data_IF_870092685035
#
_entry.id   IF_870092685035
#
_cell.length_a   1.000
_cell.length_b   1.000
_cell.length_c   1.000
_cell.angle_alpha   90.00
_cell.angle_beta   90.00
_cell.angle_gamma   90.00
#
_symmetry.space_group_name_H-M   'P 1'
#
loop_
_entity.id
_entity.type
_entity.pdbx_description
1 polymer ?
#
# COMPACT_ATOMS: atom_id res chain seq x y z
N UNK A 1 -8.36 -76.93 32.64
CA UNK A 1 -7.26 -76.79 32.49
C UNK A 1 -6.56 -75.75 31.93
N UNK A 2 -5.79 -74.76 32.42
CA UNK A 2 -5.62 -73.63 31.62
C UNK A 2 -6.41 -72.31 31.31
N UNK A 3 -6.53 -71.05 31.53
CA UNK A 3 -5.66 -69.95 32.65
C UNK A 3 -4.59 -69.32 31.97
N UNK A 4 -5.03 -67.85 31.47
CA UNK A 4 -3.51 -66.95 31.40
C UNK A 4 -3.39 -66.68 29.97
N UNK A 5 -2.87 -65.21 29.53
CA UNK A 5 -2.89 -63.92 30.23
C UNK A 5 -3.46 -62.95 28.69
N UNK A 6 -4.51 -62.22 29.42
CA UNK A 6 -3.86 -61.07 28.39
C UNK A 6 -4.86 -59.51 29.50
N UNK A 7 -3.07 -58.92 29.34
CA UNK A 7 -2.91 -57.78 30.32
C UNK A 7 -1.66 -57.36 29.39
N UNK A 8 -2.20 -55.95 28.75
CA UNK A 8 -0.87 -55.11 28.19
C UNK A 8 -1.47 -54.89 26.70
N UNK A 9 -2.24 -54.47 26.85
CA UNK A 9 -2.28 -53.44 25.70
C UNK A 9 -2.93 -51.89 26.44
N UNK A 10 -2.71 -50.96 26.76
CA UNK A 10 -4.23 -50.03 27.16
C UNK A 10 -3.22 -49.05 27.83
N UNK A 11 -1.50 -48.69 26.98
CA UNK A 11 -1.10 -47.34 27.36
C UNK A 11 -0.19 -46.85 26.27
N UNK A 12 -0.92 -46.77 25.28
CA UNK A 12 0.19 -46.25 24.58
C UNK A 12 -0.56 -45.10 23.48
N UNK A 13 -2.02 -44.80 23.94
CA UNK A 13 -2.56 -43.79 22.93
C UNK A 13 -2.64 -42.47 23.54
N UNK A 14 -2.23 -41.69 24.29
CA UNK A 14 -2.00 -40.62 25.23
C UNK A 14 -1.33 -39.39 25.01
N UNK A 15 -0.29 -39.76 24.25
CA UNK A 15 0.66 -38.92 23.66
C UNK A 15 0.74 -37.96 22.23
N UNK A 16 -0.16 -38.21 21.38
CA UNK A 16 -0.01 -37.58 19.74
C UNK A 16 -0.90 -36.43 20.07
N UNK A 17 -2.10 -36.02 20.56
CA UNK A 17 -2.77 -34.96 20.78
C UNK A 17 -2.22 -33.42 21.29
N UNK A 18 -1.03 -33.69 21.78
CA UNK A 18 -0.38 -32.26 22.43
C UNK A 18 -0.04 -31.47 21.26
N UNK A 19 0.69 -32.39 20.09
CA UNK A 19 1.25 -31.52 19.29
C UNK A 19 0.95 -30.17 17.88
N UNK A 20 -0.38 -30.67 17.88
CA UNK A 20 -1.49 -29.84 17.31
C UNK A 20 -1.33 -28.42 17.57
N UNK A 21 -1.56 -28.05 18.73
CA UNK A 21 -1.69 -26.72 19.05
C UNK A 21 -0.61 -25.75 18.94
N UNK A 22 0.62 -26.09 18.60
CA UNK A 22 2.02 -25.15 18.52
C UNK A 22 1.63 -24.39 17.37
N UNK A 23 1.17 -24.98 16.18
CA UNK A 23 1.58 -24.68 14.93
C UNK A 23 0.49 -23.68 14.27
N UNK A 24 -0.54 -23.45 15.13
CA UNK A 24 -1.61 -22.55 14.94
C UNK A 24 -1.23 -20.96 15.45
N UNK A 25 -0.32 -20.96 16.88
CA UNK A 25 0.06 -19.96 17.25
C UNK A 25 1.93 -18.97 16.32
N UNK A 26 1.97 -19.38 15.50
CA UNK A 26 3.00 -18.97 14.64
C UNK A 26 2.11 -18.34 13.33
N UNK A 27 1.06 -18.94 12.93
CA UNK A 27 0.77 -18.21 11.89
C UNK A 27 -0.55 -16.79 12.20
N UNK A 28 -0.94 -16.76 13.16
CA UNK A 28 -1.42 -15.83 13.47
C UNK A 28 -0.25 -14.68 13.99
N UNK A 29 0.65 -14.65 14.15
CA UNK A 29 1.28 -13.87 14.60
C UNK A 29 2.19 -13.16 12.97
N UNK A 30 2.78 -13.92 12.10
CA UNK A 30 2.63 -13.44 11.08
C UNK A 30 2.12 -12.73 10.10
N UNK A 31 0.67 -13.52 10.19
CA UNK A 31 -0.38 -12.52 9.54
C UNK A 31 -0.34 -11.17 10.70
N UNK A 32 -0.40 -11.02 11.80
CA UNK A 32 -0.55 -9.44 12.33
C UNK A 32 0.54 -8.79 11.77
N UNK A 33 1.82 -9.43 11.88
CA UNK A 33 3.06 -8.71 11.42
C UNK A 33 3.07 -8.26 9.97
N UNK A 34 2.64 -8.97 9.20
CA UNK A 34 2.41 -8.67 7.50
C UNK A 34 1.26 -7.64 7.22
N UNK A 35 0.10 -7.76 8.00
CA UNK A 35 -0.73 -6.68 8.41
C UNK A 35 -0.73 -4.89 8.95
N UNK A 36 0.45 -5.21 10.13
CA UNK A 36 1.14 -4.09 10.31
C UNK A 36 2.22 -3.48 9.34
N UNK A 37 3.23 -4.56 8.60
CA UNK A 37 4.15 -4.20 7.73
C UNK A 37 3.12 -3.28 6.38
N UNK A 38 2.25 -3.91 6.09
CA UNK A 38 1.09 -3.73 4.71
C UNK A 38 0.66 -1.68 5.18
N UNK A 39 -0.02 -1.92 6.65
CA UNK A 39 -0.51 -0.77 6.70
C UNK A 39 0.27 0.28 6.81
N UNK A 40 1.51 -0.24 7.40
CA UNK A 40 2.71 1.21 7.46
C UNK A 40 2.80 1.72 6.20
N UNK A 41 3.51 0.64 5.19
CA UNK A 41 3.96 0.93 3.64
C UNK A 41 2.75 1.29 3.09
N UNK A 42 1.57 1.01 2.96
CA UNK A 42 0.60 1.68 2.04
C UNK A 42 -0.05 3.03 2.56
N UNK A 43 0.62 3.47 4.12
CA UNK A 43 -0.10 4.75 4.73
C UNK A 43 1.15 5.52 4.13
N UNK A 44 2.46 5.18 3.97
CA UNK A 44 3.50 6.19 3.88
C UNK A 44 3.23 6.32 2.56
N UNK A 45 2.70 4.98 1.34
CA UNK A 45 2.85 5.86 0.52
C UNK A 45 1.53 6.80 0.18
N UNK A 46 0.23 6.83 0.66
CA UNK A 46 -0.36 7.96 1.02
C UNK A 46 -0.34 8.53 0.90
N UNK A 47 0.43 9.63 2.08
CA UNK A 47 1.11 10.19 2.77
C UNK A 47 1.86 11.24 2.08
N UNK A 48 2.66 10.37 1.27
CA UNK A 48 4.15 11.05 0.78
C UNK A 48 3.07 11.71 -0.81
N UNK A 49 2.42 10.23 -1.66
CA UNK A 49 1.99 11.03 -2.64
C UNK A 49 0.94 11.95 -2.35
N UNK A 50 0.11 12.56 -1.62
CA UNK A 50 -0.49 13.30 -1.04
C UNK A 50 -0.01 14.49 -1.04
N UNK A 51 1.35 14.48 -0.18
CA UNK A 51 2.13 15.74 0.01
C UNK A 51 2.44 16.44 -1.19
N UNK A 52 3.05 15.06 -2.05
CA UNK A 52 3.29 15.43 -3.50
C UNK A 52 2.67 16.37 -4.33
N UNK A 53 1.38 15.71 -4.05
CA UNK A 53 0.11 17.05 -4.63
C UNK A 53 -0.19 17.91 -4.31
N UNK A 54 -0.18 18.30 -3.04
CA UNK A 54 -0.81 19.61 -2.69
C UNK A 54 0.92 20.61 -2.75
N UNK A 55 1.85 20.08 -3.09
CA UNK A 55 3.15 20.64 -3.14
C UNK A 55 3.27 21.17 -4.79
N UNK A 56 2.83 20.29 -5.72
CA UNK A 56 2.68 20.89 -7.07
C UNK A 56 1.56 21.88 -7.40
N UNK A 57 -0.17 21.94 -6.37
CA UNK A 57 -0.77 22.52 -6.41
C UNK A 57 -0.18 23.62 -5.98
N UNK A 58 0.58 24.32 -5.36
CA UNK A 58 1.34 25.46 -4.92
C UNK A 58 2.17 25.41 -5.58
N UNK A 59 3.46 25.00 -6.40
CA UNK A 59 4.11 25.36 -7.55
C UNK A 59 3.55 25.77 -8.69
N UNK A 60 2.10 25.07 -8.84
CA UNK A 60 1.53 25.61 -10.61
C UNK A 60 0.91 26.73 -9.89
N UNK A 61 0.28 27.17 -8.97
CA UNK A 61 0.01 28.73 -8.75
C UNK A 61 0.81 29.76 -8.37
N UNK A 62 2.20 29.23 -8.58
CA UNK A 62 3.76 29.99 -8.79
C UNK A 62 4.42 30.09 -9.66
N UNK A 63 4.20 29.21 -11.29
CA UNK A 63 4.96 28.85 -11.59
C UNK A 63 4.85 29.35 -13.29
N UNK A 64 4.85 30.86 -13.05
CA UNK A 64 4.51 31.30 -14.93
C UNK A 64 6.58 32.25 -14.77
N UNK A 65 7.05 30.80 -15.58
CA UNK A 65 8.50 30.96 -16.37
C UNK A 65 9.82 31.04 -15.58
N UNK A 66 9.46 30.31 -14.06
CA UNK A 66 10.68 30.27 -13.15
C UNK A 66 11.49 28.71 -13.42
N UNK A 67 12.56 28.62 -14.12
CA UNK A 67 13.18 27.55 -13.97
C UNK A 67 13.56 26.69 -12.84
N UNK A 68 13.84 27.35 -11.52
CA UNK A 68 13.84 26.95 -10.53
C UNK A 68 12.75 26.22 -9.52
N UNK A 69 11.27 26.05 -10.50
CA UNK A 69 9.84 25.94 -10.05
C UNK A 69 9.76 24.98 -11.26
N UNK A 70 10.10 24.78 -12.12
CA UNK A 70 10.47 23.63 -13.08
C UNK A 70 11.53 22.50 -12.15
N UNK A 71 12.40 22.58 -11.70
CA UNK A 71 13.11 21.77 -10.97
C UNK A 71 12.65 20.99 -9.92
N UNK A 72 11.97 21.80 -9.11
CA UNK A 72 11.14 21.03 -7.95
C UNK A 72 9.84 20.54 -8.14
N UNK A 73 9.27 21.24 -9.49
CA UNK A 73 8.04 20.34 -10.08
C UNK A 73 8.39 18.65 -10.59
N UNK A 74 9.40 18.59 -11.25
CA UNK A 74 10.31 17.69 -11.71
C UNK A 74 10.76 16.61 -9.86
N UNK A 75 11.06 17.35 -9.04
CA UNK A 75 11.66 16.34 -8.13
C UNK A 75 10.05 15.69 -7.55
N UNK A 76 9.38 16.51 -7.47
CA UNK A 76 7.79 16.01 -7.06
C UNK A 76 7.03 15.02 -7.77
N UNK A 77 7.56 14.96 -9.29
CA UNK A 77 7.08 14.35 -10.24
C UNK A 77 7.43 12.75 -9.76
N UNK A 78 9.28 12.75 -10.06
CA UNK A 78 9.88 11.86 -9.41
C UNK A 78 9.36 11.07 -8.13
N UNK A 79 9.29 12.07 -7.18
CA UNK A 79 8.79 11.12 -5.95
C UNK A 79 7.82 10.58 -6.17
N UNK A 80 6.22 10.82 -6.94
CA UNK A 80 5.23 10.17 -7.05
C UNK A 80 5.64 8.99 -7.63
N UNK A 81 6.53 8.64 -8.38
CA UNK A 81 6.66 8.06 -9.47
C UNK A 81 7.04 7.00 -8.64
N UNK A 82 8.38 6.93 -7.84
CA UNK A 82 9.11 6.35 -7.30
C UNK A 82 7.98 5.43 -5.90
N UNK A 83 7.57 6.55 -5.12
CA UNK A 83 6.45 5.86 -4.29
C UNK A 83 5.41 4.88 -5.00
N UNK A 84 4.99 5.17 -6.30
CA UNK A 84 4.03 4.31 -6.93
C UNK A 84 5.02 3.09 -7.38
N UNK A 85 5.97 3.09 -7.26
CA UNK A 85 7.23 1.87 -7.67
C UNK A 85 7.02 0.92 -6.43
N UNK A 86 7.37 1.58 -5.01
CA UNK A 86 7.67 1.28 -4.07
C UNK A 86 6.96 0.53 -3.64
N UNK A 87 5.42 0.90 -3.66
CA UNK A 87 3.99 0.55 -2.86
C UNK A 87 3.52 -0.80 -4.14
N UNK A 88 3.96 -0.64 -5.31
CA UNK A 88 3.79 -1.71 -5.99
C UNK A 88 4.15 -2.80 -5.81
N UNK A 89 5.12 -3.15 -5.10
CA UNK A 89 5.89 -3.90 -4.14
C UNK A 89 5.12 -4.94 -2.98
N UNK A 90 4.45 -4.43 -2.14
CA UNK A 90 3.80 -4.53 -1.33
C UNK A 90 2.83 -5.37 -1.43
N UNK A 91 2.90 -6.77 -0.25
CA UNK A 91 1.85 -7.87 -0.49
C UNK A 91 0.73 -7.92 0.10
N UNK A 92 -0.55 -7.58 -0.26
CA UNK A 92 -1.44 -7.47 1.13
C UNK A 92 -1.88 -8.69 1.67
N UNK A 93 -2.53 -8.26 2.68
CA UNK A 93 -2.56 -9.24 3.57
C UNK A 93 -4.04 -9.64 2.92
N UNK A 94 -4.60 -10.77 3.46
CA UNK A 94 -5.98 -11.24 3.00
C UNK A 94 -7.13 -10.35 3.50
N UNK A 95 -7.03 -9.70 4.74
CA UNK A 95 -8.00 -8.40 5.09
C UNK A 95 -7.95 -7.43 4.46
N UNK A 96 -6.60 -7.63 4.09
CA UNK A 96 -6.33 -5.81 2.88
C UNK A 96 -6.69 -5.98 1.37
N UNK A 97 -7.01 -6.75 1.23
CA UNK A 97 -7.00 -6.90 -0.63
C UNK A 97 -8.09 -6.37 -1.38
N UNK A 98 -9.12 -6.26 -0.65
CA UNK A 98 -9.88 -5.10 -1.44
C UNK A 98 -9.44 -3.22 -1.33
N UNK A 99 -8.70 -3.03 -0.18
CA UNK A 99 -8.09 -2.18 -0.37
C UNK A 99 -6.93 -1.95 -0.62
N UNK A 100 -6.59 -2.83 -1.13
CA UNK A 100 -5.35 -2.92 -2.19
C UNK A 100 -5.63 -2.92 -3.55
N UNK A 101 -6.60 -3.77 -3.97
CA UNK A 101 -6.72 -3.64 -5.08
C UNK A 101 -7.28 -2.30 -5.83
N UNK A 102 -8.09 -1.51 -4.82
CA UNK A 102 -7.60 0.05 -5.08
C UNK A 102 -7.14 0.72 -5.26
N UNK A 103 -5.83 0.57 -4.13
CA UNK A 103 -4.79 1.50 -4.12
C UNK A 103 -3.83 1.39 -5.63
N UNK A 104 -3.86 0.22 -6.25
CA UNK A 104 -3.10 -0.36 -7.63
C UNK A 104 -3.65 0.23 -8.41
N UNK A 105 -5.30 -0.16 -7.92
CA UNK A 105 -6.02 0.51 -9.51
C UNK A 105 -5.73 2.15 -9.85
N UNK A 106 -5.89 2.38 -8.76
CA UNK A 106 -5.52 4.70 -8.64
C UNK A 106 -4.17 4.40 -8.56
N UNK A 107 -3.09 3.82 -8.52
CA UNK A 107 -1.49 3.32 -8.74
C UNK A 107 -1.75 3.92 -9.92
N UNK A 108 -2.14 2.98 -10.62
CA UNK A 108 -2.26 2.50 -11.95
C UNK A 108 -2.58 3.71 -12.82
N UNK A 109 -3.46 4.33 -12.92
CA UNK A 109 -3.66 5.42 -13.16
C UNK A 109 -3.19 6.66 -12.90
N UNK A 110 -2.71 6.73 -11.62
CA UNK A 110 -1.66 8.05 -11.13
C UNK A 110 -0.59 7.83 -12.26
N UNK A 111 0.31 7.10 -12.35
CA UNK A 111 1.43 6.61 -13.34
C UNK A 111 1.36 7.13 -14.57
N UNK A 112 0.45 6.59 -15.29
CA UNK A 112 0.06 7.03 -16.49
C UNK A 112 -0.67 8.17 -16.94
N UNK A 113 -1.30 8.77 -15.93
CA UNK A 113 -1.43 10.65 -15.93
C UNK A 113 -0.01 11.01 -15.53
N UNK A 114 0.63 11.12 -14.80
CA UNK A 114 1.99 12.08 -14.17
C UNK A 114 3.01 11.93 -15.81
N UNK A 115 3.10 10.44 -15.87
CA UNK A 115 3.88 10.48 -17.29
C UNK A 115 3.35 11.44 -18.43
N UNK A 116 2.52 11.29 -18.77
CA UNK A 116 1.41 12.17 -19.44
C UNK A 116 1.68 13.56 -19.32
N UNK A 117 1.74 13.97 -18.34
CA UNK A 117 1.91 15.59 -17.80
C UNK A 117 3.40 15.89 -17.43
N UNK A 118 4.09 15.05 -17.54
CA UNK A 118 5.75 15.57 -17.98
C UNK A 118 5.94 16.29 -19.67
N UNK A 119 5.23 15.19 -20.54
CA UNK A 119 5.30 15.45 -21.83
C UNK A 119 4.35 16.70 -21.76
N UNK A 120 3.44 16.57 -21.21
CA UNK A 120 2.65 18.05 -21.19
C UNK A 120 3.25 19.30 -21.07
N UNK A 121 4.08 19.17 -19.34
CA UNK A 121 5.34 20.19 -19.08
C UNK A 121 6.00 20.91 -20.07
N UNK A 122 6.64 19.67 -20.59
CA UNK A 122 7.97 20.03 -21.74
C UNK A 122 7.52 21.12 -22.85
N UNK A 123 6.34 20.79 -23.14
CA UNK A 123 5.87 21.30 -24.12
C UNK A 123 4.52 22.79 -23.98
N UNK A 124 4.30 22.40 -23.18
CA UNK A 124 3.48 24.02 -22.65
C UNK A 124 4.04 24.70 -21.55
N UNK A 125 4.36 24.24 -20.54
CA UNK A 125 5.33 24.86 -19.67
C UNK A 125 4.22 24.45 -18.18
N UNK A 126 4.35 24.34 -17.15
CA UNK A 126 3.33 23.89 -16.10
C UNK A 126 2.75 25.30 -15.63
N UNK A 127 1.28 25.10 -15.37
CA UNK A 127 -0.13 26.27 -14.76
C UNK A 127 -0.66 25.50 -14.21
N UNK A 128 -1.26 26.13 -13.48
CA UNK A 128 -2.71 26.03 -12.72
C UNK A 128 -3.47 24.93 -13.30
N UNK A 129 -4.08 25.61 -14.53
CA UNK A 129 -4.83 25.05 -15.54
C UNK A 129 -4.60 23.51 -15.80
N UNK A 130 -3.07 23.66 -17.01
CA UNK A 130 -2.81 22.47 -16.98
C UNK A 130 -2.96 21.50 -15.61
N UNK A 131 -2.84 21.65 -14.59
CA UNK A 131 -2.50 21.08 -13.75
C UNK A 131 -3.99 20.64 -12.78
N UNK A 132 -5.20 21.28 -13.20
CA UNK A 132 -5.93 21.06 -12.65
C UNK A 132 -6.89 20.10 -13.46
N UNK A 133 -6.62 20.26 -15.13
CA UNK A 133 -6.94 19.42 -16.17
C UNK A 133 -6.35 18.33 -16.10
N UNK A 134 -5.54 17.62 -15.57
CA UNK A 134 -4.55 16.46 -15.48
C UNK A 134 -5.47 15.13 -15.21
N UNK A 135 -6.34 15.31 -14.12
CA UNK A 135 -6.64 14.32 -13.04
C UNK A 135 -6.21 13.83 -12.30
N UNK A 136 -4.18 14.11 -11.74
CA UNK A 136 -3.92 14.03 -10.92
C UNK A 136 -4.58 13.97 -9.62
N UNK A 137 -5.01 15.70 -9.04
CA UNK A 137 -5.61 16.02 -7.91
C UNK A 137 -6.51 15.03 -7.29
N UNK A 138 -7.67 14.94 -8.54
CA UNK A 138 -8.63 13.48 -7.97
C UNK A 138 -8.19 12.33 -8.21
N UNK A 139 -7.41 11.89 -8.43
CA UNK A 139 -6.45 10.61 -8.33
C UNK A 139 -5.90 10.62 -6.54
N UNK A 140 -5.20 11.86 -6.86
CA UNK A 140 -4.33 12.41 -5.12
C UNK A 140 -5.43 11.71 -4.08
N UNK A 141 -6.31 12.40 -4.19
CA UNK A 141 -8.12 12.66 -3.62
C UNK A 141 -8.46 11.34 -2.90
N UNK A 142 -8.80 10.70 -4.19
CA UNK A 142 -9.36 8.75 -4.11
C UNK A 142 -7.88 7.84 -3.39
N UNK A 143 -6.81 7.87 -3.61
CA UNK A 143 -5.78 7.24 -3.02
C UNK A 143 -5.93 7.96 -1.57
N UNK A 144 -5.91 9.46 -0.97
CA UNK A 144 -6.18 10.08 0.29
C UNK A 144 -7.14 9.30 1.07
N UNK A 145 -8.49 9.12 0.29
CA UNK A 145 -10.31 8.77 1.02
C UNK A 145 -9.39 6.99 1.53
N UNK A 146 -8.46 6.73 1.46
CA UNK A 146 -8.36 5.11 1.53
C UNK A 146 -7.67 4.98 2.55
N UNK A 147 -7.01 6.07 3.11
CA UNK A 147 -6.30 5.91 4.69
C UNK A 147 -7.42 5.78 5.83
N UNK A 148 -8.43 6.11 6.21
CA UNK A 148 -9.65 5.62 7.09
C UNK A 148 -9.87 3.92 7.10
N UNK A 149 -9.55 3.72 5.85
CA UNK A 149 -10.63 2.43 5.31
C UNK A 149 -9.26 1.21 6.11
N UNK A 150 -7.67 2.04 5.48
CA UNK A 150 -6.77 1.01 5.68
C UNK A 150 -5.96 0.81 7.25
N UNK A 151 -7.00 2.18 7.93
CA UNK A 151 -6.22 2.20 9.13
C UNK A 151 -6.83 1.56 10.00
N UNK A 152 -8.63 1.08 9.41
CA UNK A 152 -9.41 0.10 10.14
C UNK A 152 -8.52 -1.64 10.53
N UNK A 153 -7.23 -1.94 9.56
CA UNK A 153 -7.38 -2.68 9.73
C UNK A 153 -5.71 -3.06 10.83
N UNK A 154 -5.82 -2.43 11.24
CA UNK A 154 -4.71 -2.54 12.75
C UNK A 154 -5.94 -2.83 14.01
N UNK A 155 -6.91 -2.62 13.51
CA UNK A 155 -7.71 -2.58 15.25
C UNK A 155 -8.55 -4.00 15.16
N UNK A 156 -8.16 -5.19 14.08
CA UNK A 156 -8.93 -6.53 14.17
C UNK A 156 -7.61 -7.14 14.39
#
# INVERSE_FOLDING_TARGET
MFIRKRKHTLMMTGLIASSILLISACSVVEQANQSLNYVSGATDYIEQVSNAGADLQELASGAVNNPEITTQIQEKIDLIQAEASEFSQLTAPAIGESIHENLVSYNTQLTEVVDNFENTIAEQGFTAENWEKTGIPELITNINNLKDPLSGLQGE
#
